data_IF_578121849946
#
_entry.id   IF_578121849946
#
_cell.length_a   1.000
_cell.length_b   1.000
_cell.length_c   1.000
_cell.angle_alpha   90.00
_cell.angle_beta   90.00
_cell.angle_gamma   90.00
#
_symmetry.space_group_name_H-M   'P 1'
#
loop_
_entity.id
_entity.type
_entity.pdbx_description
1 polymer ?
#
# COMPACT_ATOMS: atom_id res chain seq x y z
N UNK A 1 20.72 -17.98 0.48
CA UNK A 1 20.58 -17.43 -0.71
C UNK A 1 19.44 -16.57 -0.93
N UNK A 2 18.73 -15.24 -1.27
CA UNK A 2 17.83 -14.67 -1.80
C UNK A 2 17.34 -14.85 -2.75
N UNK A 3 16.10 -15.67 -3.04
CA UNK A 3 14.89 -15.96 -4.21
C UNK A 3 15.10 -14.96 -5.14
N UNK A 4 15.39 -15.29 -6.37
CA UNK A 4 15.31 -14.01 -7.37
C UNK A 4 14.06 -13.21 -7.12
N UNK A 5 14.37 -12.51 -8.00
CA UNK A 5 12.91 -11.28 -7.82
C UNK A 5 11.65 -11.72 -8.60
N UNK A 6 10.32 -12.05 -8.42
CA UNK A 6 9.19 -12.82 -9.75
C UNK A 6 8.77 -11.05 -9.99
N UNK A 7 8.14 -11.20 -11.10
CA UNK A 7 7.10 -10.26 -11.48
C UNK A 7 6.17 -10.93 -11.45
N UNK A 8 5.22 -9.88 -11.13
CA UNK A 8 3.67 -10.26 -10.77
C UNK A 8 3.04 -9.51 -12.15
N UNK A 9 2.17 -9.79 -12.65
CA UNK A 9 1.16 -9.32 -13.88
C UNK A 9 0.11 -8.67 -12.38
N UNK A 10 -0.32 -7.48 -12.88
CA UNK A 10 -1.33 -6.83 -12.11
C UNK A 10 -1.93 -5.44 -13.32
N UNK A 11 -3.39 -6.25 -13.86
CA UNK A 11 -3.77 -5.60 -14.58
C UNK A 11 -2.73 -4.79 -16.35
N UNK A 12 -2.03 -5.55 -16.56
CA UNK A 12 -0.65 -5.44 -17.53
C UNK A 12 0.47 -4.72 -16.98
N UNK A 13 0.62 -4.30 -15.55
CA UNK A 13 1.44 -3.50 -15.31
C UNK A 13 2.04 -4.95 -14.40
N UNK A 14 3.56 -4.62 -14.38
CA UNK A 14 4.40 -5.37 -13.82
C UNK A 14 4.66 -4.75 -12.49
N UNK A 15 4.58 -5.77 -11.34
CA UNK A 15 4.93 -5.62 -9.96
C UNK A 15 6.63 -6.59 -9.36
N UNK A 16 7.04 -6.19 -9.13
CA UNK A 16 8.39 -6.89 -8.75
C UNK A 16 7.45 -7.01 -7.29
N UNK A 17 7.96 -8.93 -6.79
CA UNK A 17 8.07 -9.44 -5.34
C UNK A 17 9.43 -9.78 -5.30
N UNK A 18 9.82 -9.55 -3.87
CA UNK A 18 10.74 -10.21 -3.20
C UNK A 18 10.73 -10.63 -1.61
N UNK A 19 11.68 -12.02 -1.75
CA UNK A 19 11.11 -12.27 -0.02
C UNK A 19 9.89 -12.96 -0.03
N UNK A 20 9.27 -13.60 -1.44
CA UNK A 20 7.84 -13.97 -0.71
C UNK A 20 7.58 -14.98 0.25
N UNK A 21 8.88 -15.68 0.48
CA UNK A 21 8.67 -16.97 2.30
C UNK A 21 8.93 -16.56 3.18
N UNK A 22 9.15 -14.68 3.27
CA UNK A 22 9.39 -14.07 4.60
C UNK A 22 8.51 -13.93 5.31
N UNK A 23 8.02 -14.80 6.45
CA UNK A 23 6.99 -14.92 7.45
C UNK A 23 6.59 -13.41 7.80
N UNK A 24 5.22 -12.71 7.89
CA UNK A 24 4.79 -11.55 8.49
C UNK A 24 4.20 -12.17 9.66
N UNK A 25 3.34 -13.06 9.56
CA UNK A 25 2.25 -13.84 10.72
C UNK A 25 2.56 -14.70 11.12
N UNK A 26 3.30 -14.95 12.39
CA UNK A 26 4.37 -16.24 12.26
C UNK A 26 3.08 -17.56 13.16
N UNK A 27 1.98 -17.05 13.60
CA UNK A 27 0.57 -17.51 14.44
C UNK A 27 -0.14 -18.41 12.98
N UNK A 28 0.59 -18.22 12.06
CA UNK A 28 -0.05 -18.65 10.64
C UNK A 28 0.81 -19.59 9.80
N UNK A 29 1.87 -20.00 10.71
CA UNK A 29 2.88 -20.64 9.94
C UNK A 29 3.14 -20.30 8.35
N UNK A 30 3.63 -21.28 7.63
CA UNK A 30 3.23 -21.56 6.05
C UNK A 30 2.17 -20.41 5.16
N UNK A 31 0.88 -20.23 6.18
CA UNK A 31 -0.05 -19.37 5.48
C UNK A 31 0.28 -17.59 5.75
N UNK A 32 1.34 -17.20 6.67
CA UNK A 32 1.25 -16.01 7.28
C UNK A 32 2.70 -16.01 6.47
N UNK A 33 3.08 -15.93 4.98
CA UNK A 33 3.78 -15.29 4.77
C UNK A 33 3.63 -14.30 3.88
N UNK A 34 4.68 -13.27 3.67
CA UNK A 34 4.75 -12.22 2.76
C UNK A 34 3.97 -12.24 1.44
N UNK A 35 4.43 -13.83 0.51
CA UNK A 35 3.51 -13.86 -1.03
C UNK A 35 1.80 -14.06 -0.18
N UNK A 36 1.50 -14.72 0.96
CA UNK A 36 0.28 -14.89 1.39
C UNK A 36 -0.53 -13.09 1.57
N UNK A 37 0.34 -12.37 1.86
CA UNK A 37 -0.07 -11.43 1.83
C UNK A 37 -0.81 -10.40 0.48
N UNK A 38 0.48 -10.42 -0.38
CA UNK A 38 0.78 -10.09 -1.95
C UNK A 38 -0.21 -10.82 -2.36
N UNK A 39 -0.95 -11.80 -2.14
CA UNK A 39 -1.64 -12.74 -3.06
C UNK A 39 -2.86 -12.61 -3.17
N UNK A 40 -3.03 -12.34 -1.74
CA UNK A 40 -4.37 -11.31 -0.87
C UNK A 40 -4.61 -10.34 -1.55
N UNK A 41 -3.68 -9.70 -1.67
CA UNK A 41 -4.34 -8.43 -1.80
C UNK A 41 -4.27 -8.21 -3.41
N UNK A 42 -3.61 -9.02 -4.26
CA UNK A 42 -3.71 -8.96 -5.93
C UNK A 42 -5.39 -9.63 -6.25
N UNK A 43 -5.96 -10.46 -5.48
CA UNK A 43 -6.80 -10.84 -5.41
C UNK A 43 -8.19 -9.97 -5.43
N UNK A 44 -7.84 -8.74 -4.42
CA UNK A 44 -8.87 -7.84 -4.06
C UNK A 44 -8.95 -6.41 -4.81
N UNK A 45 -7.36 -6.35 -5.04
CA UNK A 45 -6.93 -4.94 -5.73
C UNK A 45 -7.65 -4.53 -6.77
N UNK A 46 -8.23 -5.44 -7.97
CA UNK A 46 -9.05 -4.71 -8.75
C UNK A 46 -10.50 -4.54 -9.01
N UNK A 47 -10.60 -4.80 -7.62
CA UNK A 47 -12.47 -4.98 -6.95
C UNK A 47 -13.13 -3.50 -6.10
N UNK A 48 -13.93 -4.34 -5.29
CA UNK A 48 -14.59 -3.11 -4.54
C UNK A 48 -13.30 -2.75 -3.73
N UNK A 49 -12.19 -3.10 -3.46
CA UNK A 49 -11.05 -2.42 -2.68
C UNK A 49 -10.68 -1.31 -3.44
N UNK A 50 -10.22 -0.98 -4.80
CA UNK A 50 -9.78 0.11 -5.69
C UNK A 50 -11.21 1.05 -5.74
N UNK A 51 -11.98 0.70 -5.39
CA UNK A 51 -12.88 1.56 -6.04
C UNK A 51 -13.12 2.26 -4.34
N UNK A 52 -13.19 1.85 -3.40
CA UNK A 52 -12.84 2.44 -1.73
C UNK A 52 -11.90 3.31 -2.03
N UNK A 53 -10.53 2.97 -2.54
CA UNK A 53 -9.20 3.99 -2.38
C UNK A 53 -9.02 4.54 -3.22
N UNK A 54 -9.76 4.63 -4.44
CA UNK A 54 -9.92 5.57 -6.24
C UNK A 54 -9.50 6.96 -5.62
N UNK A 55 -8.33 7.49 -6.54
CA UNK A 55 -8.12 8.56 -5.96
C UNK A 55 -7.64 9.22 -4.56
N UNK A 56 -7.45 8.43 -3.51
CA UNK A 56 -7.44 9.29 -2.05
C UNK A 56 -5.98 8.61 -1.77
N UNK A 57 -5.32 9.84 -0.89
CA UNK A 57 -3.82 10.16 -0.91
C UNK A 57 -3.94 8.71 0.24
N UNK A 58 -2.79 7.49 0.34
CA UNK A 58 -2.99 6.95 1.24
C UNK A 58 -1.74 6.72 2.27
N UNK A 59 -1.49 6.81 3.20
CA UNK A 59 -0.58 6.36 4.18
C UNK A 59 -0.28 4.56 4.47
N UNK A 60 1.15 4.12 4.29
CA UNK A 60 1.25 2.92 4.37
C UNK A 60 1.58 2.43 5.92
N UNK A 61 0.80 1.51 6.31
CA UNK A 61 1.70 0.95 7.76
C UNK A 61 2.40 0.07 7.38
N UNK A 62 3.91 -0.42 7.86
CA UNK A 62 4.63 -0.83 7.24
C UNK A 62 5.65 -1.97 8.18
N UNK A 63 5.24 -3.52 7.89
CA UNK A 63 6.04 -4.63 8.65
C UNK A 63 7.32 -5.42 7.86
N UNK A 64 8.61 -4.86 7.19
CA UNK A 64 9.34 -5.54 6.36
C UNK A 64 9.75 -6.81 7.10
N UNK A 65 9.86 -6.45 7.98
CA UNK A 65 10.19 -8.06 8.96
C UNK A 65 8.65 -8.60 9.47
N UNK A 66 7.25 -8.55 9.57
CA UNK A 66 6.63 -9.07 10.05
C UNK A 66 5.91 -8.51 10.77
N UNK A 67 4.75 -8.86 11.66
CA UNK A 67 4.00 -7.63 12.40
C UNK A 67 4.76 -8.15 13.62
N UNK A 68 5.45 -9.02 14.18
CA UNK A 68 6.47 -8.53 15.24
C UNK A 68 7.66 -8.13 15.27
N UNK A 69 8.16 -7.36 14.19
CA UNK A 69 9.23 -6.62 13.94
C UNK A 69 8.92 -5.17 13.91
N UNK A 70 9.89 -4.48 12.93
CA UNK A 70 9.47 -2.94 13.25
C UNK A 70 8.66 -2.42 12.70
N UNK A 71 7.56 -1.82 12.61
CA UNK A 71 6.69 -1.28 12.65
C UNK A 71 6.97 0.73 11.42
N UNK A 72 6.65 0.58 9.84
CA UNK A 72 7.35 1.94 9.64
C UNK A 72 5.58 2.66 9.30
N UNK A 73 5.38 3.31 9.78
CA UNK A 73 4.37 4.37 9.53
C UNK A 73 4.50 5.28 8.40
N UNK A 74 4.47 5.03 7.43
CA UNK A 74 5.23 6.12 5.93
C UNK A 74 4.01 6.74 5.47
N UNK A 75 4.09 8.14 5.59
CA UNK A 75 3.14 9.08 5.31
C UNK A 75 3.58 9.83 3.63
N UNK A 76 4.94 9.71 3.39
CA UNK A 76 5.49 10.16 1.85
C UNK A 76 5.99 8.70 1.56
N UNK A 77 5.42 9.38 -0.02
CA UNK A 77 6.23 8.04 -1.13
C UNK A 77 7.65 8.18 -1.33
N UNK A 78 8.21 6.84 -1.60
CA UNK A 78 10.23 7.28 -1.51
C UNK A 78 10.41 8.02 -2.74
N UNK A 79 11.19 8.96 -2.62
CA UNK A 79 11.64 9.80 -4.14
C UNK A 79 12.03 8.57 -4.87
N UNK A 80 12.13 7.24 -4.75
CA UNK A 80 12.71 6.36 -5.82
C UNK A 80 11.51 5.22 -5.99
N UNK A 81 10.17 5.30 -6.77
CA UNK A 81 9.42 4.60 -6.54
C UNK A 81 9.03 4.31 -8.12
N UNK A 82 8.36 3.21 -8.33
CA UNK A 82 7.90 3.31 -9.77
C UNK A 82 7.56 4.06 -10.99
N UNK A 83 7.57 4.23 -11.99
CA UNK A 83 7.29 5.64 -12.89
C UNK A 83 5.49 4.88 -13.00
N UNK A 84 4.84 4.13 -12.81
CA UNK A 84 3.58 3.70 -12.75
C UNK A 84 2.61 4.37 -11.73
N UNK A 85 3.48 4.64 -10.60
CA UNK A 85 2.64 5.13 -9.28
C UNK A 85 2.28 6.57 -9.50
N UNK A 86 1.19 7.08 -8.90
CA UNK A 86 0.80 8.15 -8.95
C UNK A 86 1.29 8.88 -7.26
N UNK A 87 1.06 10.43 -7.29
CA UNK A 87 1.25 10.76 -5.91
C UNK A 87 0.06 11.95 -5.76
N UNK A 88 -0.01 12.49 -4.77
CA UNK A 88 -0.99 13.60 -4.39
C UNK A 88 -0.66 14.29 -3.49
N UNK A 89 -0.24 15.37 -3.39
CA UNK A 89 -0.09 16.55 -2.37
C UNK A 89 -0.98 16.68 -1.25
N UNK A 90 -0.72 16.45 -0.45
CA UNK A 90 -1.85 16.68 1.32
C UNK A 90 -0.62 17.55 1.80
N UNK A 91 -1.69 18.10 3.06
CA UNK A 91 -1.21 19.61 3.41
C UNK A 91 -1.71 18.90 5.35
N UNK A 92 -0.23 18.67 6.00
CA UNK A 92 -0.86 18.21 7.38
C UNK A 92 -1.39 19.73 7.90
N UNK A 93 -2.06 19.01 9.44
CA UNK A 93 -2.15 20.21 10.31
C UNK A 93 -1.66 21.47 10.89
N UNK A 94 0.17 20.97 10.27
CA UNK A 94 1.53 22.16 10.60
C UNK A 94 1.20 22.63 9.47
N UNK A 95 0.41 22.56 7.98
CA UNK A 95 0.73 23.67 6.89
C UNK A 95 1.75 22.81 6.14
N UNK A 96 2.66 21.84 6.90
CA UNK A 96 3.45 21.28 6.15
C UNK A 96 2.94 20.40 5.00
N UNK A 97 3.61 20.37 4.06
CA UNK A 97 3.37 19.66 2.91
C UNK A 97 4.40 18.36 2.49
N UNK A 98 3.05 16.89 1.96
CA UNK A 98 4.21 15.65 1.20
C UNK A 98 3.02 15.08 0.12
N UNK A 99 3.83 14.42 -1.12
CA UNK A 99 3.28 14.02 -1.55
C UNK A 99 3.22 12.56 -1.19
N UNK A 100 2.20 12.19 -0.82
CA UNK A 100 1.77 10.75 -0.55
C UNK A 100 0.95 9.82 -1.77
N UNK A 101 1.28 8.52 -1.45
CA UNK A 101 0.50 7.41 -2.69
C UNK A 101 -0.79 7.81 -2.87
N UNK A 102 -1.28 8.26 -4.69
CA UNK A 102 -2.32 8.24 -4.97
C UNK A 102 -2.64 6.67 -5.58
N UNK A 103 -3.76 5.88 -4.87
CA UNK A 103 -4.17 4.84 -5.44
C UNK A 103 -5.04 4.72 -6.76
N UNK A 104 -4.41 5.30 -7.79
CA UNK A 104 -5.38 4.66 -9.25
C UNK A 104 -5.53 3.69 -9.82
N UNK A 105 -4.85 2.68 -9.62
CA UNK A 105 -4.69 1.17 -10.39
C UNK A 105 -4.32 0.12 -9.03
N UNK A 106 -4.89 -0.85 -9.25
CA UNK A 106 -4.30 -2.21 -8.55
C UNK A 106 -3.10 -2.39 -8.20
N UNK A 107 -2.18 -2.46 -9.24
CA UNK A 107 -0.38 -2.37 -9.50
C UNK A 107 -0.23 -1.45 -8.11
N UNK A 108 -0.90 -0.42 -7.60
CA UNK A 108 -0.51 0.69 -6.18
C UNK A 108 -0.65 0.14 -5.29
N UNK A 109 -1.39 -1.30 -5.44
CA UNK A 109 -2.37 -1.59 -3.99
C UNK A 109 -1.15 -3.09 -3.58
N UNK A 110 -0.58 -3.59 -4.64
CA UNK A 110 -0.11 -4.83 -4.91
C UNK A 110 1.55 -4.07 -4.49
N UNK A 111 2.05 -3.08 -4.98
CA UNK A 111 3.04 -2.43 -4.87
C UNK A 111 3.56 -2.25 -3.06
N UNK A 112 2.74 -1.60 -2.75
CA UNK A 112 2.28 -1.22 -1.38
C UNK A 112 2.36 -2.50 -0.34
N UNK A 113 1.77 -3.64 -0.96
CA UNK A 113 2.52 -5.48 -0.11
C UNK A 113 3.67 -5.54 -0.42
N UNK A 114 4.29 -5.43 -1.67
CA UNK A 114 5.67 -5.46 -1.68
C UNK A 114 6.42 -4.62 -0.74
N UNK A 115 6.02 -3.77 -0.78
CA UNK A 115 7.11 -2.72 0.07
C UNK A 115 6.60 -3.26 1.71
N UNK A 116 5.79 -4.45 2.17
CA UNK A 116 5.81 -4.67 3.40
C UNK A 116 4.58 -3.77 4.26
N UNK A 117 3.76 -3.15 3.26
CA UNK A 117 2.37 -2.42 4.00
C UNK A 117 1.83 -3.91 4.38
N UNK A 118 0.92 -4.10 5.52
CA UNK A 118 0.18 -4.77 5.99
C UNK A 118 -1.07 -4.20 5.78
N UNK A 119 -1.33 -2.46 6.54
CA UNK A 119 -2.46 -1.93 6.30
C UNK A 119 -2.49 -0.64 5.54
N UNK A 120 -3.66 -0.04 4.65
CA UNK A 120 -3.65 1.17 4.37
C UNK A 120 -4.59 1.94 4.82
N UNK A 121 -3.92 3.12 5.00
CA UNK A 121 -4.90 4.08 5.79
C UNK A 121 -5.43 5.43 4.44
N UNK A 122 -6.27 4.96 3.67
CA UNK A 122 -6.61 6.29 2.86
C UNK A 122 -7.08 7.55 3.62
N UNK A 123 -7.03 8.52 3.34
CA UNK A 123 -7.44 10.01 3.43
C UNK A 123 -9.16 10.11 3.04
N UNK A 124 -9.82 10.25 4.01
CA UNK A 124 -11.27 10.87 3.58
C UNK A 124 -11.32 11.85 2.95
N UNK A 125 -10.59 11.91 1.87
CA UNK A 125 -10.69 12.71 0.35
C UNK A 125 -10.01 12.55 -0.58
N UNK A 126 -10.76 12.74 -1.92
CA UNK A 126 -9.90 12.73 -3.33
C UNK A 126 -9.57 13.59 -3.68
N UNK A 127 -7.84 13.13 -4.11
CA UNK A 127 -7.24 14.11 -5.31
C UNK A 127 -7.83 14.84 -5.97
N UNK A 128 -7.50 15.86 -6.91
CA UNK A 128 -6.66 16.73 -6.08
C UNK A 128 -7.11 17.69 -4.93
N UNK A 129 -8.47 17.38 -5.10
CA UNK A 129 -9.57 18.54 -3.80
C UNK A 129 -9.21 17.93 -2.97
N UNK A 130 -8.14 18.02 -1.58
CA UNK A 130 -7.51 17.36 -0.52
C UNK A 130 -8.19 18.18 0.76
N UNK A 131 -8.72 19.52 0.32
CA UNK A 131 -9.61 20.04 1.39
C UNK A 131 -10.93 20.04 1.66
N UNK A 132 -12.03 19.12 1.22
CA UNK A 132 -13.12 18.74 1.54
C UNK A 132 -13.31 17.78 1.39
N UNK A 133 -13.77 16.47 2.57
CA UNK A 133 -13.80 15.51 2.64
C UNK A 133 -15.19 14.98 2.21
N UNK A 134 -15.38 13.93 1.55
CA UNK A 134 -16.27 12.95 0.61
C UNK A 134 -16.45 11.75 1.58
N UNK A 135 -16.16 12.00 2.86
CA UNK A 135 -16.12 10.59 3.67
C UNK A 135 -16.48 11.30 5.17
N UNK A 136 -17.59 10.81 5.96
CA UNK A 136 -17.69 11.36 7.60
C UNK A 136 -17.20 9.60 8.04
N UNK A 137 -16.36 9.43 8.57
CA UNK A 137 -16.55 8.44 9.65
C UNK A 137 -16.33 8.37 10.80
N UNK A 138 -17.34 7.83 11.16
CA UNK A 138 -17.41 7.49 12.83
C UNK A 138 -16.69 6.30 13.55
N UNK A 139 -16.12 6.36 14.72
CA UNK A 139 -15.25 5.27 15.32
C UNK A 139 -15.87 5.60 16.69
N UNK A 140 -16.18 3.95 16.62
CA UNK A 140 -17.24 4.04 18.21
C UNK A 140 -15.98 3.21 19.40
#
# INVERSE_FOLDING_TARGET
>A
MAAAAEELDVDGIAVRLTNPDKVYFPKLGSGGTKRKLVEYYRAVAGGPMLTALRDRPTHLQRFPDGIDGEEIYQKRIPQHHPDYLETCRITFPSGRTADALKVTQAASIVWAAQMGTVTLHPWQVRCPDTDHPDELRVDL
#
